data_IF_417020257392
#
_entry.id   IF_417020257392
#
_cell.length_a   1.000
_cell.length_b   1.000
_cell.length_c   1.000
_cell.angle_alpha   90.00
_cell.angle_beta   90.00
_cell.angle_gamma   90.00
#
_symmetry.space_group_name_H-M   'P 1'
#
loop_
_entity.id
_entity.type
_entity.pdbx_description
1 polymer ?
#
# COMPACT_ATOMS: atom_id res chain seq x y z
N UNK A 1 -64.10 -32.99 15.39
CA UNK A 1 -63.23 -33.16 16.73
C UNK A 1 -62.18 -34.81 16.27
N UNK A 2 -61.18 -33.94 15.97
CA UNK A 2 -60.44 -34.95 14.88
C UNK A 2 -59.86 -36.13 15.65
N UNK A 3 -59.76 -37.49 15.33
CA UNK A 3 -59.37 -38.82 15.96
C UNK A 3 -58.69 -39.13 14.42
N UNK A 4 -57.75 -39.43 14.36
CA UNK A 4 -57.49 -40.27 13.07
C UNK A 4 -55.64 -41.33 13.86
N UNK A 5 -56.16 -42.79 12.93
CA UNK A 5 -55.09 -43.37 14.04
C UNK A 5 -54.23 -44.01 12.65
N UNK A 6 -53.00 -44.67 13.70
CA UNK A 6 -51.65 -45.46 12.90
C UNK A 6 -51.71 -46.14 11.63
N UNK A 7 -50.37 -46.36 11.65
CA UNK A 7 -49.16 -47.46 11.48
C UNK A 7 -48.62 -47.17 10.18
N UNK A 8 -46.95 -47.17 9.62
CA UNK A 8 -46.12 -48.25 9.61
C UNK A 8 -46.09 -48.45 7.65
N UNK A 9 -44.84 -49.09 7.27
CA UNK A 9 -43.99 -49.32 6.25
C UNK A 9 -44.09 -49.08 4.87
N UNK A 10 -42.19 -49.17 4.76
CA UNK A 10 -41.43 -48.91 3.76
C UNK A 10 -41.87 -48.38 2.26
N UNK A 11 -40.89 -48.03 1.99
CA UNK A 11 -40.69 -47.18 0.41
C UNK A 11 -40.32 -48.31 -0.29
N UNK A 12 -41.19 -48.43 -1.74
CA UNK A 12 -40.54 -48.84 -2.91
C UNK A 12 -39.24 -48.29 -3.83
N UNK A 13 -38.90 -49.05 -4.74
CA UNK A 13 -38.11 -48.22 -5.18
C UNK A 13 -37.87 -47.39 -6.62
N UNK A 14 -37.21 -47.24 -7.32
CA UNK A 14 -36.93 -46.39 -9.20
C UNK A 14 -35.67 -47.15 -9.37
N UNK A 15 -35.34 -46.87 -11.08
CA UNK A 15 -35.45 -48.04 -12.00
C UNK A 15 -33.34 -48.02 -11.91
N UNK A 16 -33.25 -48.63 -12.54
CA UNK A 16 -31.65 -49.01 -13.26
C UNK A 16 -31.89 -48.64 -14.20
N UNK A 17 -30.38 -48.30 -14.96
CA UNK A 17 -30.43 -48.25 -16.04
C UNK A 17 -28.96 -48.39 -15.78
N UNK A 18 -27.91 -49.44 -16.74
CA UNK A 18 -27.02 -49.90 -16.26
C UNK A 18 -25.87 -50.02 -17.81
N UNK A 19 -24.49 -49.33 -17.13
CA UNK A 19 -23.22 -49.49 -18.10
C UNK A 19 -22.36 -50.32 -16.83
N UNK A 20 -22.22 -51.43 -17.49
CA UNK A 20 -20.90 -52.30 -17.02
C UNK A 20 -19.52 -51.84 -17.43
N UNK A 21 -18.60 -51.67 -17.11
CA UNK A 21 -17.05 -51.82 -17.11
C UNK A 21 -16.47 -52.21 -15.57
N UNK A 22 -15.90 -53.10 -16.28
CA UNK A 22 -14.71 -53.71 -15.31
C UNK A 22 -14.12 -52.47 -13.82
N UNK A 23 -14.57 -53.99 -12.74
CA UNK A 23 -13.45 -53.48 -11.25
C UNK A 23 -12.10 -53.65 -11.79
N UNK A 24 -11.44 -52.36 -11.47
CA UNK A 24 -9.78 -52.52 -11.10
C UNK A 24 -9.74 -52.00 -9.41
N UNK A 25 -9.50 -52.30 -8.53
CA UNK A 25 -9.44 -52.17 -7.41
C UNK A 25 -7.86 -51.33 -7.49
N UNK A 26 -8.04 -50.15 -7.52
CA UNK A 26 -6.91 -48.87 -6.91
C UNK A 26 -6.67 -48.84 -5.61
N UNK A 27 -6.46 -49.73 -4.97
CA UNK A 27 -5.67 -49.22 -3.71
C UNK A 27 -4.33 -48.16 -3.76
N UNK A 28 -4.79 -46.71 -3.57
CA UNK A 28 -3.57 -46.04 -3.66
C UNK A 28 -2.81 -46.22 -2.30
N UNK A 29 -1.98 -46.32 -2.53
CA UNK A 29 -0.94 -46.60 -1.13
C UNK A 29 0.46 -46.24 -1.29
N UNK A 30 0.70 -44.88 -0.64
CA UNK A 30 1.81 -44.00 -1.07
C UNK A 30 2.81 -44.60 -0.71
N UNK A 31 3.42 -45.16 -1.32
CA UNK A 31 4.45 -45.47 -0.81
C UNK A 31 6.27 -44.45 -0.80
N UNK A 32 6.64 -44.07 0.26
CA UNK A 32 7.71 -42.71 -0.08
C UNK A 32 9.21 -43.53 0.27
N UNK A 33 9.42 -43.86 -1.22
CA UNK A 33 10.56 -44.25 -1.73
C UNK A 33 11.53 -42.95 -1.54
N UNK A 34 11.92 -43.06 -0.43
CA UNK A 34 13.43 -42.26 0.14
C UNK A 34 14.59 -43.01 -0.55
N UNK A 35 15.83 -42.75 -1.39
CA UNK A 35 16.78 -43.19 -2.52
C UNK A 35 17.67 -42.84 -1.07
N UNK A 36 17.99 -44.47 -0.79
CA UNK A 36 19.09 -44.61 0.32
C UNK A 36 20.38 -43.63 0.38
N UNK A 37 20.83 -42.83 1.20
CA UNK A 37 22.18 -42.02 1.17
C UNK A 37 23.67 -43.52 1.55
N UNK A 38 24.11 -43.55 0.61
CA UNK A 38 25.45 -44.14 1.21
C UNK A 38 26.05 -43.13 1.48
N UNK A 39 26.57 -43.79 2.53
CA UNK A 39 28.06 -43.26 3.01
C UNK A 39 29.37 -43.20 2.94
N UNK A 40 29.84 -42.04 2.69
CA UNK A 40 31.35 -42.80 2.10
C UNK A 40 31.53 -41.33 1.04
N UNK A 41 32.09 -40.51 1.72
CA UNK A 41 33.49 -39.42 0.98
C UNK A 41 33.21 -37.93 1.72
N UNK A 42 34.48 -37.29 2.15
CA UNK A 42 34.27 -36.15 2.86
C UNK A 42 34.42 -34.86 1.76
N UNK A 43 33.70 -33.94 1.65
CA UNK A 43 33.23 -33.11 0.92
C UNK A 43 33.76 -32.15 2.31
N UNK A 44 35.10 -31.50 1.71
CA UNK A 44 35.06 -29.98 2.29
C UNK A 44 34.33 -28.52 1.83
N UNK A 45 33.59 -28.05 2.75
CA UNK A 45 33.10 -26.68 2.35
C UNK A 45 34.05 -25.84 1.95
N UNK A 46 33.86 -25.40 0.36
CA UNK A 46 34.67 -24.30 0.20
C UNK A 46 34.26 -22.78 0.89
N UNK A 47 34.55 -22.22 1.07
CA UNK A 47 34.84 -20.84 2.43
C UNK A 47 35.05 -19.68 0.97
N UNK A 48 33.66 -19.41 1.22
CA UNK A 48 33.06 -18.29 0.05
C UNK A 48 34.14 -17.03 0.42
N UNK A 49 35.31 -16.50 -0.43
CA UNK A 49 35.42 -15.47 -0.61
C UNK A 49 34.82 -14.51 -1.36
N UNK A 50 34.18 -13.40 -0.66
CA UNK A 50 33.74 -12.09 -1.51
C UNK A 50 34.50 -11.46 -2.07
N UNK A 51 35.35 -12.01 -3.12
CA UNK A 51 35.90 -11.41 -3.53
C UNK A 51 35.60 -10.98 -5.09
N UNK A 52 34.94 -11.99 -5.77
CA UNK A 52 34.74 -12.08 -7.58
C UNK A 52 33.38 -11.69 -8.26
N UNK A 53 32.64 -10.97 -7.89
CA UNK A 53 31.68 -9.82 -8.28
C UNK A 53 31.73 -8.60 -8.64
N UNK A 54 32.50 -7.91 -8.20
CA UNK A 54 33.03 -6.76 -8.15
C UNK A 54 33.94 -7.01 -9.96
N UNK A 55 34.86 -7.85 -9.44
CA UNK A 55 35.73 -8.26 -10.95
C UNK A 55 35.30 -9.01 -12.39
N UNK A 56 33.84 -9.10 -12.02
CA UNK A 56 33.40 -9.18 -13.50
C UNK A 56 32.13 -8.26 -13.97
N UNK A 57 32.41 -7.52 -13.07
CA UNK A 57 31.46 -6.36 -13.85
C UNK A 57 32.68 -5.34 -14.45
N UNK A 58 33.47 -5.39 -14.51
CA UNK A 58 34.86 -4.23 -14.54
C UNK A 58 35.12 -4.77 -16.23
N UNK A 59 35.37 -6.24 -16.78
CA UNK A 59 35.32 -6.21 -17.68
C UNK A 59 34.69 -6.28 -18.62
N UNK A 60 33.53 -5.54 -18.76
CA UNK A 60 32.45 -5.06 -19.73
C UNK A 60 32.47 -3.45 -20.60
N UNK A 61 33.57 -3.04 -19.72
CA UNK A 61 34.12 -1.30 -20.07
C UNK A 61 34.97 -1.33 -20.93
N UNK A 62 34.96 -1.64 -21.86
CA UNK A 62 36.48 -1.47 -22.73
C UNK A 62 36.57 -0.71 -24.12
N UNK A 63 36.06 0.59 -23.58
CA UNK A 63 36.59 1.21 -25.02
C UNK A 63 38.05 1.96 -24.84
N UNK A 64 39.33 1.79 -25.72
CA UNK A 64 40.37 2.33 -25.64
C UNK A 64 40.54 3.84 -26.19
N UNK A 65 40.94 4.84 -25.87
CA UNK A 65 40.88 6.04 -26.61
C UNK A 65 41.86 6.02 -27.58
N UNK A 66 42.25 6.53 -28.68
CA UNK A 66 43.01 6.93 -29.80
C UNK A 66 42.69 7.81 -30.58
N UNK A 67 42.76 8.88 -30.89
CA UNK A 67 43.89 9.73 -31.14
C UNK A 67 43.41 11.10 -30.97
N UNK A 68 44.31 12.06 -30.77
CA UNK A 68 44.45 13.68 -30.80
C UNK A 68 44.56 14.20 -32.30
N UNK A 69 44.05 15.27 -32.23
CA UNK A 69 44.09 16.16 -33.21
C UNK A 69 43.59 16.65 -34.61
N UNK A 70 43.23 17.63 -34.75
CA UNK A 70 43.07 18.95 -34.73
C UNK A 70 42.39 20.17 -35.01
N UNK A 71 42.31 21.36 -34.61
CA UNK A 71 41.03 22.69 -34.42
C UNK A 71 40.66 22.94 -35.79
N UNK A 72 39.80 23.23 -35.82
CA UNK A 72 39.04 23.74 -36.78
C UNK A 72 37.76 24.77 -36.30
N UNK A 73 37.35 26.22 -36.37
CA UNK A 73 36.60 27.23 -35.73
C UNK A 73 35.52 27.88 -36.52
N UNK A 74 34.16 27.42 -36.26
CA UNK A 74 33.36 28.37 -36.47
C UNK A 74 31.33 28.08 -35.89
N UNK A 75 30.41 29.02 -35.41
CA UNK A 75 29.53 28.73 -35.06
C UNK A 75 29.14 28.44 -33.73
N UNK A 76 28.19 28.99 -32.85
CA UNK A 76 28.01 28.92 -31.27
C UNK A 76 26.77 27.80 -31.12
N UNK A 77 26.73 27.17 -30.89
CA UNK A 77 25.63 25.89 -30.22
C UNK A 77 25.77 25.51 -28.72
N UNK A 78 24.30 25.02 -28.32
CA UNK A 78 23.75 24.95 -26.97
C UNK A 78 24.76 24.69 -26.04
N UNK A 79 24.42 25.80 -24.49
CA UNK A 79 25.33 24.63 -23.44
C UNK A 79 25.77 23.44 -23.53
N UNK A 80 26.70 22.91 -23.59
CA UNK A 80 27.46 21.71 -23.24
C UNK A 80 26.36 21.08 -21.70
N UNK A 81 25.73 19.94 -22.64
CA UNK A 81 25.74 19.06 -21.29
C UNK A 81 26.84 18.17 -20.27
N UNK A 82 26.98 18.46 -19.14
CA UNK A 82 27.78 17.77 -18.57
C UNK A 82 27.95 16.14 -18.57
N UNK A 83 28.68 15.48 -19.33
CA UNK A 83 28.98 14.10 -19.46
C UNK A 83 28.61 13.36 -18.08
N UNK A 84 29.10 13.94 -17.10
CA UNK A 84 29.22 12.99 -15.64
C UNK A 84 27.51 13.05 -15.28
N UNK A 85 26.58 14.17 -15.49
CA UNK A 85 25.28 14.47 -14.69
C UNK A 85 24.47 13.78 -15.53
N UNK A 86 24.61 13.49 -16.71
CA UNK A 86 23.90 12.50 -17.07
C UNK A 86 24.42 11.42 -16.58
N UNK A 87 25.10 10.52 -17.08
CA UNK A 87 25.61 9.37 -16.14
C UNK A 87 24.93 9.27 -14.94
N UNK A 88 25.32 10.08 -13.92
CA UNK A 88 24.82 9.77 -12.46
C UNK A 88 23.20 10.00 -12.89
N UNK A 89 22.50 10.43 -13.79
CA UNK A 89 20.76 10.45 -13.80
C UNK A 89 20.76 9.17 -14.31
N UNK A 90 21.29 8.50 -14.86
CA UNK A 90 21.19 7.43 -15.70
C UNK A 90 21.12 6.17 -13.99
N UNK A 91 22.09 6.50 -13.40
CA UNK A 91 22.26 5.73 -12.25
C UNK A 91 21.37 5.87 -11.06
N UNK A 92 20.78 6.90 -11.12
CA UNK A 92 19.56 6.96 -10.09
C UNK A 92 18.32 6.58 -10.81
N UNK A 93 18.05 6.58 -11.74
CA UNK A 93 17.19 6.31 -12.63
C UNK A 93 16.93 4.52 -12.21
N UNK A 94 18.15 3.70 -13.12
CA UNK A 94 18.56 2.77 -12.67
C UNK A 94 18.01 2.26 -11.07
N UNK A 95 18.33 2.51 -10.12
CA UNK A 95 18.21 2.61 -8.67
C UNK A 95 16.64 2.57 -8.42
N UNK A 96 16.12 3.79 -8.79
CA UNK A 96 14.68 4.09 -9.15
C UNK A 96 13.54 2.97 -9.38
N UNK A 97 14.21 2.33 -11.03
CA UNK A 97 13.48 1.37 -11.13
C UNK A 97 13.20 0.24 -10.63
N UNK A 98 14.36 -0.50 -10.07
CA UNK A 98 14.43 -1.20 -8.71
C UNK A 98 14.00 -1.01 -7.51
N UNK A 99 13.43 0.11 -7.08
CA UNK A 99 12.85 0.54 -5.88
C UNK A 99 11.39 0.35 -6.18
N UNK A 100 11.01 0.37 -8.00
CA UNK A 100 9.75 0.45 -8.11
C UNK A 100 9.30 -0.67 -8.11
N UNK A 101 10.08 -1.92 -8.68
CA UNK A 101 9.86 -3.15 -8.57
C UNK A 101 9.58 -3.75 -7.31
N UNK A 102 10.92 -3.10 -6.49
CA UNK A 102 11.10 -3.62 -4.78
C UNK A 102 9.50 -3.64 -4.43
N UNK A 103 8.98 -2.19 -4.12
CA UNK A 103 7.61 -2.07 -3.49
C UNK A 103 6.66 -2.46 -3.68
N UNK A 104 6.48 -3.03 -5.35
CA UNK A 104 5.35 -3.61 -5.67
C UNK A 104 5.29 -5.18 -5.48
N UNK A 105 6.60 -5.92 -5.21
CA UNK A 105 6.79 -7.25 -4.39
C UNK A 105 6.26 -6.95 -2.91
N UNK A 106 7.11 -6.11 -2.47
CA UNK A 106 6.10 -6.34 -1.45
C UNK A 106 5.05 -5.92 -0.52
N UNK A 107 4.71 -4.72 -1.63
CA UNK A 107 3.17 -4.29 -1.53
C UNK A 107 2.36 -5.80 -1.73
N UNK A 108 2.03 -7.07 -3.08
CA UNK A 108 1.78 -8.02 -2.97
C UNK A 108 2.42 -8.73 -2.00
N UNK A 109 3.09 -8.72 -1.63
CA UNK A 109 3.52 -10.02 -0.07
C UNK A 109 2.83 -9.56 0.94
N UNK A 110 2.43 -8.18 1.65
CA UNK A 110 1.87 -7.75 2.56
C UNK A 110 0.28 -8.29 2.37
N UNK A 111 -0.01 -7.85 1.13
CA UNK A 111 -1.37 -8.36 0.64
C UNK A 111 -1.89 -9.91 0.87
N UNK A 112 -0.84 -10.45 0.75
CA UNK A 112 -1.03 -12.27 0.56
C UNK A 112 -0.77 -12.85 2.31
N UNK A 113 0.09 -11.97 3.03
CA UNK A 113 0.15 -12.09 4.35
C UNK A 113 -1.61 -11.67 5.30
N UNK A 114 -1.79 -10.62 4.22
CA UNK A 114 -2.98 -10.00 5.49
C UNK A 114 -4.24 -10.97 5.02
N UNK A 115 -4.02 -11.50 3.72
CA UNK A 115 -4.91 -12.89 3.64
C UNK A 115 -4.89 -14.04 4.07
N UNK A 116 -3.91 -14.40 4.42
CA UNK A 116 -3.48 -15.74 4.47
C UNK A 116 -3.71 -15.52 6.41
N UNK A 117 -3.14 -14.44 7.13
CA UNK A 117 -3.85 -14.04 8.76
C UNK A 117 -4.93 -13.71 8.76
N UNK A 118 -5.64 -13.14 8.41
CA UNK A 118 -6.99 -12.66 8.25
C UNK A 118 -8.14 -14.32 8.40
N UNK A 119 -7.97 -15.18 7.08
CA UNK A 119 -8.51 -16.68 6.90
C UNK A 119 -7.84 -17.64 8.13
N UNK A 120 -6.47 -17.69 8.55
CA UNK A 120 -6.04 -18.63 9.34
C UNK A 120 -6.98 -17.93 10.98
N UNK A 121 -6.70 -16.50 11.31
CA UNK A 121 -7.48 -16.17 12.91
C UNK A 121 -8.80 -16.38 12.34
N UNK A 122 -9.58 -16.13 11.65
CA UNK A 122 -11.04 -16.94 11.76
C UNK A 122 -10.71 -17.99 11.55
N UNK A 123 -10.44 -19.23 10.73
CA UNK A 123 -10.55 -19.87 11.42
C UNK A 123 -9.99 -20.91 12.55
N UNK A 124 -9.02 -20.36 13.19
CA UNK A 124 -8.73 -20.76 14.34
C UNK A 124 -10.01 -20.26 15.31
N UNK A 125 -10.31 -18.85 15.35
CA UNK A 125 -11.13 -18.66 16.13
C UNK A 125 -12.71 -19.38 16.40
N UNK A 126 -13.00 -19.72 14.47
CA UNK A 126 -14.11 -19.97 14.64
C UNK A 126 -14.56 -22.27 15.36
N UNK A 127 -13.23 -22.53 14.69
CA UNK A 127 -13.08 -23.43 15.25
C UNK A 127 -12.42 -23.94 16.86
N UNK A 128 -12.08 -22.58 17.56
CA UNK A 128 -12.57 -22.47 18.94
C UNK A 128 -13.83 -22.43 19.59
N UNK A 129 -14.73 -21.74 18.57
CA UNK A 129 -16.49 -21.47 18.65
C UNK A 129 -16.87 -22.81 18.61
N UNK A 130 -16.69 -23.54 17.57
CA UNK A 130 -17.50 -24.99 17.09
C UNK A 130 -16.70 -25.85 18.47
N UNK A 131 -15.67 -26.17 18.98
CA UNK A 131 -15.03 -27.01 20.12
C UNK A 131 -15.74 -26.86 21.36
N UNK A 132 -15.78 -25.44 21.49
CA UNK A 132 -16.65 -24.54 22.89
C UNK A 132 -17.93 -24.80 23.23
N UNK A 133 -18.88 -25.26 21.76
CA UNK A 133 -20.28 -25.36 21.95
C UNK A 133 -20.72 -26.88 21.59
N UNK A 134 -19.41 -27.49 21.25
CA UNK A 134 -19.59 -29.42 21.07
C UNK A 134 -19.25 -29.56 22.58
N UNK A 135 -18.17 -28.75 23.13
CA UNK A 135 -17.67 -29.17 24.51
C UNK A 135 -19.30 -29.01 25.59
N UNK A 136 -19.91 -28.15 25.54
CA UNK A 136 -21.39 -27.72 26.04
C UNK A 136 -22.33 -28.94 25.71
N UNK A 137 -21.99 -29.58 24.63
CA UNK A 137 -23.08 -30.49 24.22
C UNK A 137 -23.05 -31.95 24.60
N UNK A 138 -21.82 -31.89 24.98
CA UNK A 138 -21.28 -33.28 25.43
C UNK A 138 -21.50 -33.81 27.12
N UNK A 139 -21.96 -35.17 26.88
CA UNK A 139 -21.75 -35.54 28.35
C UNK A 139 -20.75 -36.08 28.97
N UNK A 140 -20.17 -35.65 30.82
CA UNK A 140 -18.93 -34.95 31.21
C UNK A 140 -18.05 -36.26 30.80
N UNK A 141 -16.83 -35.92 30.67
CA UNK A 141 -15.58 -36.99 30.34
C UNK A 141 -14.10 -36.37 29.98
N UNK A 142 -13.41 -37.35 29.68
CA UNK A 142 -12.23 -36.94 28.91
C UNK A 142 -12.30 -36.59 27.68
N UNK A 143 -13.16 -36.64 26.40
CA UNK A 143 -13.28 -35.73 25.66
C UNK A 143 -13.71 -34.75 25.65
N UNK A 144 -14.38 -33.83 26.80
CA UNK A 144 -14.81 -32.76 26.98
C UNK A 144 -13.85 -32.09 27.64
N UNK A 145 -12.97 -32.52 28.57
CA UNK A 145 -11.81 -31.98 28.89
C UNK A 145 -10.98 -31.52 28.05
N UNK A 146 -10.49 -32.07 26.68
CA UNK A 146 -9.65 -32.40 25.62
C UNK A 146 -10.12 -30.97 25.04
N UNK A 147 -11.72 -31.03 24.37
CA UNK A 147 -12.55 -30.01 23.69
C UNK A 147 -11.39 -28.76 24.46
N UNK A 148 -12.24 -28.62 25.81
CA UNK A 148 -11.95 -27.17 26.41
C UNK A 148 -10.96 -26.80 26.43
N UNK A 149 -9.73 -27.77 26.55
CA UNK A 149 -8.35 -27.08 26.23
C UNK A 149 -7.87 -26.88 25.24
N UNK A 150 -8.74 -27.38 24.65
CA UNK A 150 -7.66 -27.27 22.67
C UNK A 150 -8.03 -26.13 21.92
N UNK A 151 -10.05 -25.69 22.26
CA UNK A 151 -10.61 -24.60 22.19
C UNK A 151 -10.04 -23.26 23.05
N UNK A 152 -9.29 -23.49 24.54
CA UNK A 152 -8.79 -22.56 24.93
C UNK A 152 -7.30 -22.14 24.25
N UNK A 153 -6.78 -22.93 23.92
CA UNK A 153 -5.44 -22.79 23.82
C UNK A 153 -5.60 -21.93 22.15
N UNK A 154 -6.46 -22.58 21.34
CA UNK A 154 -6.56 -21.84 19.84
C UNK A 154 -6.83 -20.44 19.88
N UNK A 155 -8.12 -19.97 20.90
CA UNK A 155 -8.69 -18.87 21.49
C UNK A 155 -7.28 -17.60 21.83
N UNK A 156 -6.51 -18.51 22.60
CA UNK A 156 -5.13 -17.80 23.29
C UNK A 156 -4.55 -17.77 22.30
N UNK A 157 -4.04 -18.55 20.79
CA UNK A 157 -3.44 -18.54 19.77
C UNK A 157 -4.25 -17.43 19.13
N UNK A 158 -4.97 -17.18 18.92
CA UNK A 158 -5.96 -16.20 17.64
C UNK A 158 -5.39 -14.64 18.59
N UNK A 159 -5.11 -14.62 20.11
CA UNK A 159 -5.89 -13.45 20.56
C UNK A 159 -4.13 -13.09 20.45
N UNK A 160 -2.60 -13.54 20.45
CA UNK A 160 -1.63 -13.53 20.12
C UNK A 160 -1.43 -13.05 18.81
N UNK A 161 -1.98 -13.36 17.93
CA UNK A 161 -1.63 -13.52 16.21
C UNK A 161 -2.32 -12.27 15.85
N UNK A 162 -3.93 -12.32 16.50
CA UNK A 162 -4.40 -10.67 16.36
C UNK A 162 -3.29 -9.34 17.25
N UNK A 163 -3.00 -9.55 18.21
CA UNK A 163 -2.37 -8.68 18.41
C UNK A 163 -0.74 -8.61 17.50
N UNK A 164 -0.42 -9.19 17.06
CA UNK A 164 0.65 -9.37 16.30
C UNK A 164 0.45 -8.46 14.88
N UNK A 165 -0.83 -9.21 13.73
CA UNK A 165 -1.57 -8.79 13.28
C UNK A 165 -1.84 -7.64 13.64
N UNK A 166 -2.67 -6.56 14.29
CA UNK A 166 -2.61 -5.37 14.94
C UNK A 166 -1.25 -4.73 14.83
N UNK A 167 -0.05 -5.30 15.15
CA UNK A 167 1.11 -4.59 15.24
C UNK A 167 1.30 -4.15 13.77
N UNK A 168 1.05 -5.20 13.19
CA UNK A 168 2.21 -4.94 11.32
C UNK A 168 1.41 -4.32 10.64
N UNK A 169 0.07 -4.30 11.00
CA UNK A 169 -1.31 -4.08 9.89
C UNK A 169 -0.97 -3.94 8.32
N UNK A 170 -0.79 -5.64 7.96
CA UNK A 170 -0.45 -6.04 6.38
C UNK A 170 -1.29 -4.85 5.29
N UNK A 171 -2.37 -5.05 5.40
CA UNK A 171 -3.84 -4.68 4.43
C UNK A 171 -3.30 -2.76 4.27
N UNK A 172 -3.26 -1.92 5.41
CA UNK A 172 -2.38 -0.85 5.71
C UNK A 172 -0.92 -0.52 5.21
N UNK A 173 -0.10 -1.52 5.53
CA UNK A 173 1.52 -1.70 5.06
C UNK A 173 1.34 -1.87 3.54
N UNK A 174 0.32 -2.97 2.87
CA UNK A 174 0.88 -2.98 1.56
C UNK A 174 0.44 -2.13 0.86
N UNK A 175 -1.04 -1.04 1.09
CA UNK A 175 -1.12 0.50 0.43
C UNK A 175 0.12 1.62 0.58
N UNK A 176 0.64 1.42 1.48
CA UNK A 176 1.62 2.68 2.24
C UNK A 176 2.84 2.23 0.63
N UNK A 177 3.35 1.09 0.33
CA UNK A 177 4.17 -0.03 -0.58
C UNK A 177 3.48 0.47 -2.19
N UNK A 178 2.53 0.28 -2.39
CA UNK A 178 1.85 0.39 -3.53
C UNK A 178 1.65 2.14 -4.13
N UNK A 179 1.53 2.92 -2.75
CA UNK A 179 1.99 4.57 -2.97
C UNK A 179 3.14 4.40 -3.52
N UNK A 180 4.33 4.24 -2.41
CA UNK A 180 5.55 4.35 -2.69
C UNK A 180 6.28 3.82 -4.19
N UNK A 181 5.37 2.62 -4.43
CA UNK A 181 6.19 1.91 -6.28
C UNK A 181 5.38 3.18 -6.88
N UNK A 182 3.97 4.08 -6.86
CA UNK A 182 3.65 4.90 -8.06
C UNK A 182 4.60 5.95 -7.30
N UNK A 183 5.05 6.59 -6.58
CA UNK A 183 5.87 7.77 -6.70
C UNK A 183 7.42 7.63 -7.01
N UNK A 184 7.74 6.36 -7.06
CA UNK A 184 8.75 6.25 -7.72
C UNK A 184 9.09 5.78 -8.97
N UNK A 185 7.60 5.39 -9.61
CA UNK A 185 7.40 5.56 -10.75
C UNK A 185 7.43 6.73 -11.66
N UNK A 186 6.87 7.66 -11.03
CA UNK A 186 6.54 9.17 -11.12
C UNK A 186 7.64 9.83 -11.59
N UNK A 187 8.97 9.35 -10.57
CA UNK A 187 10.32 9.88 -10.68
C UNK A 187 11.04 9.48 -11.66
N UNK A 188 11.11 8.11 -12.05
CA UNK A 188 11.49 7.67 -12.74
C UNK A 188 11.02 8.51 -14.49
N UNK A 189 10.09 8.62 -14.52
CA UNK A 189 9.84 9.16 -15.30
C UNK A 189 10.12 10.57 -15.47
N UNK A 190 10.19 11.05 -14.53
CA UNK A 190 10.52 12.55 -14.40
C UNK A 190 12.04 13.05 -14.33
N UNK A 191 12.98 12.09 -14.25
CA UNK A 191 14.08 11.76 -14.94
C UNK A 191 14.63 11.20 -16.10
N UNK A 192 13.84 10.74 -16.72
CA UNK A 192 13.56 9.98 -17.88
C UNK A 192 13.30 11.23 -19.11
N UNK A 193 12.51 12.03 -18.58
CA UNK A 193 12.10 13.33 -19.32
C UNK A 193 13.42 14.25 -19.70
N UNK A 194 13.59 14.42 -18.15
CA UNK A 194 14.75 15.56 -17.97
C UNK A 194 16.22 15.17 -19.11
N UNK A 195 16.48 13.61 -18.87
CA UNK A 195 17.57 13.14 -19.68
C UNK A 195 16.80 13.38 -21.39
N UNK A 196 15.87 12.66 -21.59
CA UNK A 196 15.58 12.91 -23.03
C UNK A 196 15.31 14.23 -23.80
N UNK A 197 14.70 15.27 -22.90
CA UNK A 197 15.12 16.55 -23.20
C UNK A 197 15.98 17.81 -23.57
N UNK A 198 17.38 17.18 -23.16
CA UNK A 198 18.25 17.51 -23.11
C UNK A 198 19.34 18.40 -22.29
N UNK A 199 20.57 18.21 -21.46
CA UNK A 199 21.24 19.43 -20.84
C UNK A 199 20.99 19.00 -19.63
N UNK A 200 20.58 18.11 -18.66
CA UNK A 200 21.31 17.74 -17.56
C UNK A 200 22.57 18.55 -16.94
N UNK A 201 21.83 18.83 -15.71
CA UNK A 201 23.34 19.39 -14.40
C UNK A 201 23.31 18.65 -13.30
N UNK A 202 24.07 19.41 -12.53
CA UNK A 202 24.59 19.15 -11.14
C UNK A 202 23.46 18.92 -10.25
N UNK A 203 22.51 20.08 -10.35
CA UNK A 203 21.57 20.54 -9.88
C UNK A 203 20.38 19.70 -9.91
N UNK A 204 19.59 18.73 -11.39
CA UNK A 204 19.04 17.87 -11.59
C UNK A 204 19.26 16.71 -10.87
N UNK A 205 20.57 16.77 -11.10
CA UNK A 205 21.13 14.84 -10.10
C UNK A 205 21.11 15.25 -8.47
N UNK A 206 20.79 16.56 -8.13
CA UNK A 206 20.76 16.86 -6.24
C UNK A 206 19.53 16.77 -6.27
N UNK A 207 18.66 17.31 -6.98
CA UNK A 207 17.09 17.07 -6.98
C UNK A 207 16.83 15.68 -6.46
N UNK A 208 17.31 14.98 -8.23
CA UNK A 208 16.77 13.49 -8.33
C UNK A 208 17.06 12.65 -6.76
N UNK A 209 18.33 13.17 -6.92
CA UNK A 209 18.85 12.43 -5.01
C UNK A 209 17.69 12.72 -3.95
N UNK A 210 17.87 13.77 -3.77
CA UNK A 210 16.76 14.44 -2.95
C UNK A 210 15.54 13.76 -2.78
N UNK A 211 14.73 13.84 -3.94
CA UNK A 211 13.77 13.20 -4.17
C UNK A 211 13.92 11.75 -3.86
N UNK A 212 14.65 11.12 -4.26
CA UNK A 212 14.94 9.56 -3.61
C UNK A 212 15.04 9.35 -2.43
N UNK A 213 15.49 10.32 -1.29
CA UNK A 213 16.16 10.00 -0.11
C UNK A 213 14.67 10.55 0.65
N UNK A 214 14.12 11.74 0.14
CA UNK A 214 12.55 11.85 0.75
C UNK A 214 11.23 10.35 0.35
N UNK A 215 11.44 10.01 -0.57
CA UNK A 215 10.56 9.01 -0.66
C UNK A 215 11.41 7.78 0.06
N UNK A 216 12.16 7.21 0.54
CA UNK A 216 13.12 6.30 0.97
C UNK A 216 12.63 6.26 2.57
N UNK A 217 12.86 7.81 2.97
CA UNK A 217 12.23 8.55 4.55
C UNK A 217 10.39 8.35 4.67
N UNK A 218 9.61 8.76 3.71
CA UNK A 218 8.43 8.66 3.44
C UNK A 218 7.92 7.45 3.49
N UNK A 219 8.40 5.72 3.33
CA UNK A 219 8.02 4.85 2.69
C UNK A 219 9.28 3.66 3.62
N UNK A 220 9.25 3.74 4.82
CA UNK A 220 10.60 2.59 5.19
C UNK A 220 9.88 1.11 5.12
N UNK A 221 11.08 0.83 4.14
CA UNK A 221 11.12 -0.77 4.26
C UNK A 221 10.96 -1.82 5.57
N UNK A 222 12.22 -1.22 6.59
CA UNK A 222 11.64 -2.33 7.58
C UNK A 222 10.84 -2.16 8.28
N UNK A 223 9.65 -3.13 8.61
CA UNK A 223 8.68 -3.75 9.94
C UNK A 223 9.05 -2.79 11.45
N UNK A 224 10.94 -3.29 11.72
CA UNK A 224 10.78 -2.83 13.15
C UNK A 224 12.06 -2.17 12.87
N UNK A 225 11.92 -0.77 13.66
CA UNK A 225 12.97 0.48 14.25
C UNK A 225 11.92 1.86 13.79
N UNK A 226 11.66 2.24 12.47
CA UNK A 226 11.17 3.22 11.76
C UNK A 226 10.53 3.18 10.56
N UNK A 227 9.34 2.51 12.12
CA UNK A 227 7.85 2.33 10.94
C UNK A 227 7.15 3.76 11.04
N UNK A 228 5.99 3.85 10.29
CA UNK A 228 5.15 5.53 10.30
C UNK A 228 4.23 4.94 11.23
N UNK A 229 3.56 5.92 12.19
CA UNK A 229 3.51 5.58 13.39
C UNK A 229 1.99 5.19 12.99
N UNK A 230 1.54 4.26 13.02
CA UNK A 230 0.43 3.03 12.51
C UNK A 230 -1.28 3.66 13.08
N UNK A 231 -1.12 4.35 14.40
CA UNK A 231 -1.74 5.63 15.20
C UNK A 231 -1.35 6.71 15.71
N UNK A 232 -1.66 7.31 14.39
CA UNK A 232 -1.06 8.69 14.90
C UNK A 232 -2.20 9.68 15.58
N UNK A 233 -1.57 10.39 16.28
CA UNK A 233 -2.61 11.32 17.81
C UNK A 233 -3.81 12.12 17.01
N UNK A 234 -3.10 12.82 15.75
CA UNK A 234 -3.22 14.01 14.62
C UNK A 234 -3.54 12.81 13.66
N UNK A 235 -4.57 13.05 12.61
CA UNK A 235 -4.42 12.44 11.01
C UNK A 235 -3.90 14.07 10.38
N UNK A 236 -2.55 13.66 9.75
CA UNK A 236 -1.85 15.00 8.55
C UNK A 236 -2.10 14.45 7.57
N UNK A 237 -1.92 14.75 6.56
CA UNK A 237 -1.22 14.39 5.08
C UNK A 237 -0.32 13.95 5.25
N UNK A 238 -0.16 12.87 4.10
CA UNK A 238 0.96 12.08 3.44
C UNK A 238 1.92 13.28 2.52
N UNK A 239 3.44 12.91 3.26
CA UNK A 239 4.44 13.96 3.13
C UNK A 239 5.43 13.32 2.45
N UNK A 240 5.87 13.47 1.10
CA UNK A 240 6.51 12.45 0.69
C UNK A 240 7.77 13.62 -0.19
N UNK A 241 8.06 14.46 -0.40
CA UNK A 241 8.00 15.23 -0.93
C UNK A 241 9.41 15.69 -0.08
N UNK A 242 10.45 16.32 -0.77
CA UNK A 242 11.13 17.57 0.02
C UNK A 242 10.91 19.22 -0.01
N UNK A 243 10.96 19.79 0.91
CA UNK A 243 10.38 21.15 1.10
C UNK A 243 10.91 21.86 -0.04
N UNK A 244 9.31 22.39 -0.82
CA UNK A 244 9.79 22.83 -1.81
C UNK A 244 10.99 24.43 -2.25
N UNK A 245 11.63 24.73 -1.21
CA UNK A 245 11.94 25.55 -1.24
C UNK A 245 13.41 26.50 -2.01
N UNK A 246 13.55 25.53 -2.88
CA UNK A 246 14.53 25.73 -3.75
C UNK A 246 14.83 24.99 -5.17
N UNK A 247 13.47 24.99 -5.95
CA UNK A 247 13.03 24.88 -7.26
C UNK A 247 13.62 25.79 -7.74
N UNK A 248 14.98 25.26 -8.59
CA UNK A 248 15.55 26.65 -9.95
C UNK A 248 14.52 25.87 -10.89
N UNK A 249 13.75 25.92 -11.39
CA UNK A 249 13.01 25.47 -12.77
C UNK A 249 13.48 26.00 -13.62
N UNK A 250 14.60 25.69 -14.35
CA UNK A 250 14.91 26.26 -16.08
C UNK A 250 13.36 26.57 -16.68
N UNK A 251 13.31 28.08 -16.84
CA UNK A 251 12.55 28.38 -17.84
C UNK A 251 13.16 28.17 -19.39
N UNK A 252 12.28 27.37 -19.79
CA UNK A 252 12.71 27.67 -21.33
C UNK A 252 13.15 28.76 -22.21
N UNK A 253 14.23 29.22 -21.75
CA UNK A 253 14.90 30.79 -22.22
C UNK A 253 14.32 31.07 -23.71
N UNK A 254 12.79 31.07 -23.92
CA UNK A 254 12.77 32.13 -25.20
C UNK A 254 12.72 33.28 -24.53
N UNK A 255 13.07 34.43 -25.30
CA UNK A 255 12.90 36.26 -25.01
C UNK A 255 11.56 36.09 -26.05
N UNK A 256 10.49 36.14 -25.04
CA UNK A 256 9.69 36.64 -25.59
C UNK A 256 8.83 36.92 -24.28
N UNK A 257 7.63 37.83 -24.58
CA UNK A 257 6.80 38.91 -23.36
C UNK A 257 6.39 38.13 -22.39
N UNK A 258 6.78 37.82 -21.16
CA UNK A 258 6.50 37.55 -19.96
C UNK A 258 6.11 35.84 -19.72
N UNK A 259 6.72 35.05 -18.34
CA UNK A 259 6.52 33.67 -18.22
C UNK A 259 4.84 32.62 -18.24
N UNK A 260 3.79 33.65 -19.58
CA UNK A 260 2.43 33.29 -19.16
C UNK A 260 1.88 33.11 -18.30
N UNK A 261 2.47 34.19 -16.66
CA UNK A 261 1.85 34.27 -15.84
C UNK A 261 0.88 35.59 -15.93
N UNK A 262 0.06 35.70 -15.17
CA UNK A 262 -0.82 36.83 -15.51
C UNK A 262 -2.19 37.40 -14.29
N UNK A 263 -2.31 38.21 -13.92
CA UNK A 263 -3.29 38.66 -12.91
C UNK A 263 -4.44 38.11 -12.72
N UNK A 264 -5.03 37.11 -13.76
CA UNK A 264 -5.91 36.55 -13.83
C UNK A 264 -5.65 35.29 -13.36
N UNK A 265 -4.55 34.92 -13.83
CA UNK A 265 -4.29 33.23 -13.66
C UNK A 265 -3.66 33.06 -12.23
N UNK A 266 -3.02 34.00 -12.06
CA UNK A 266 -2.54 33.96 -10.03
C UNK A 266 -3.70 34.45 -9.11
N UNK A 267 -5.06 34.99 -9.86
CA UNK A 267 -6.06 34.65 -9.14
C UNK A 267 -7.10 33.59 -9.07
N UNK A 268 -7.17 32.77 -10.36
CA UNK A 268 -7.32 31.39 -10.45
C UNK A 268 -6.52 30.48 -9.65
N UNK A 269 -5.47 30.48 -9.73
CA UNK A 269 -4.94 29.59 -9.02
C UNK A 269 -4.71 29.53 -7.36
N UNK A 270 -4.98 30.77 -6.60
CA UNK A 270 -5.36 31.45 -5.26
C UNK A 270 -7.01 30.50 -5.21
N UNK A 271 -7.81 31.22 -5.72
CA UNK A 271 -9.20 30.39 -5.76
C UNK A 271 -9.04 28.83 -5.61
N UNK A 272 -8.36 28.30 -6.82
CA UNK A 272 -8.23 26.65 -6.48
C UNK A 272 -7.60 26.05 -5.37
N UNK A 273 -6.03 27.03 -4.62
CA UNK A 273 -6.33 26.41 -3.27
C UNK A 273 -6.97 26.85 -2.12
N UNK A 274 -7.68 27.86 -2.22
CA UNK A 274 -9.35 27.85 -1.71
C UNK A 274 -10.01 26.95 -1.31
N UNK A 275 -10.25 26.19 -2.49
CA UNK A 275 -11.30 25.32 -2.96
C UNK A 275 -11.18 24.36 -2.23
N UNK A 276 -9.62 23.66 -2.80
CA UNK A 276 -8.71 22.77 -2.36
C UNK A 276 -8.44 22.40 -0.88
N UNK A 277 -8.32 23.44 0.11
CA UNK A 277 -8.72 23.28 1.43
C UNK A 277 -9.37 23.18 2.26
N UNK A 278 -10.14 24.15 1.51
CA UNK A 278 -11.87 24.25 2.40
C UNK A 278 -12.62 23.24 1.80
N UNK A 279 -12.41 22.13 1.22
CA UNK A 279 -12.91 20.98 0.63
C UNK A 279 -12.34 19.36 0.74
N UNK A 280 -12.09 19.55 -0.18
CA UNK A 280 -11.06 18.59 -0.75
C UNK A 280 -10.13 17.90 0.43
N UNK A 281 -9.02 18.73 0.72
CA UNK A 281 -8.30 18.30 2.00
C UNK A 281 -8.91 18.18 3.24
N UNK A 282 -9.99 18.90 3.79
CA UNK A 282 -10.78 18.91 4.67
C UNK A 282 -11.43 17.50 4.80
N UNK A 283 -12.47 17.20 4.11
CA UNK A 283 -13.04 15.89 3.85
C UNK A 283 -12.05 15.04 4.08
N UNK A 284 -11.17 14.96 3.40
CA UNK A 284 -10.32 13.50 3.20
C UNK A 284 -9.42 12.91 4.67
N UNK A 285 -8.84 14.64 5.06
CA UNK A 285 -8.78 14.38 6.69
C UNK A 285 -9.87 14.12 7.48
N UNK A 286 -11.09 14.35 7.35
CA UNK A 286 -12.45 14.11 8.50
C UNK A 286 -12.37 12.70 7.99
N UNK A 287 -12.52 12.31 7.13
CA UNK A 287 -13.07 10.42 6.72
C UNK A 287 -11.48 9.99 7.06
N UNK A 288 -10.76 10.38 6.98
CA UNK A 288 -9.24 9.66 7.49
C UNK A 288 -9.35 9.64 9.14
N UNK A 289 -9.91 10.55 9.65
CA UNK A 289 -10.07 10.44 11.10
C UNK A 289 -11.32 9.69 11.42
N UNK A 290 -12.23 9.11 10.68
CA UNK A 290 -13.60 8.43 11.24
C UNK A 290 -12.50 7.25 11.02
N UNK A 291 -11.97 6.72 9.69
CA UNK A 291 -11.23 5.27 9.23
C UNK A 291 -10.63 5.17 10.44
N UNK A 292 -9.58 5.80 11.25
CA UNK A 292 -8.76 5.72 12.16
C UNK A 292 -9.50 5.49 13.39
N UNK A 293 -10.21 6.36 13.66
CA UNK A 293 -10.97 6.20 14.71
C UNK A 293 -11.59 4.17 15.06
N UNK A 294 -12.05 4.05 13.75
CA UNK A 294 -12.68 2.83 13.40
C UNK A 294 -11.67 1.55 13.60
N UNK A 295 -10.58 1.78 12.66
CA UNK A 295 -9.26 0.92 12.89
C UNK A 295 -8.94 0.46 14.12
N UNK A 296 -9.07 2.04 15.12
CA UNK A 296 -8.40 1.39 16.50
C UNK A 296 -9.60 0.57 17.24
N UNK A 297 -10.54 1.07 17.21
CA UNK A 297 -11.75 0.43 18.14
C UNK A 297 -11.31 -1.36 17.54
N UNK A 298 -11.62 -1.69 16.28
CA UNK A 298 -11.28 -3.02 15.65
C UNK A 298 -10.05 -3.62 15.94
N UNK A 299 -8.94 -3.10 16.34
CA UNK A 299 -7.81 -3.43 16.65
C UNK A 299 -7.61 -3.66 17.94
N UNK A 300 -8.45 -3.17 19.03
CA UNK A 300 -8.50 -3.19 20.11
C UNK A 300 -9.83 -4.37 20.40
N UNK A 301 -10.77 -4.32 20.08
CA UNK A 301 -11.81 -5.06 20.02
C UNK A 301 -11.82 -6.35 19.86
N UNK A 302 -11.19 -6.78 18.75
CA UNK A 302 -10.91 -8.24 18.23
C UNK A 302 -9.53 -9.00 19.07
N UNK A 303 -8.68 -8.53 19.59
CA UNK A 303 -8.06 -9.29 20.54
C UNK A 303 -8.86 -9.39 21.77
N UNK A 304 -9.40 -8.48 22.61
CA UNK A 304 -10.29 -8.72 23.55
C UNK A 304 -11.49 -9.67 23.36
N UNK A 305 -12.47 -9.71 22.74
CA UNK A 305 -13.20 -10.31 22.78
C UNK A 305 -12.50 -11.84 22.32
N UNK A 306 -11.30 -12.50 21.62
CA UNK A 306 -10.94 -13.66 21.55
C UNK A 306 -10.38 -13.78 22.84
N UNK A 307 -9.89 -13.11 24.10
CA UNK A 307 -9.77 -13.49 24.81
C UNK A 307 -10.55 -13.38 26.21
N UNK A 308 -11.53 -12.83 26.22
CA UNK A 308 -12.58 -13.29 26.28
C UNK A 308 -13.35 -14.82 26.17
N UNK A 309 -13.16 -14.94 25.17
CA UNK A 309 -13.70 -16.27 24.31
C UNK A 309 -12.79 -17.84 24.78
N UNK A 310 -11.56 -17.38 25.36
CA UNK A 310 -10.86 -17.92 25.58
C UNK A 310 -11.47 -18.06 27.36
N UNK A 311 -11.59 -17.31 27.74
CA UNK A 311 -11.85 -17.20 29.63
C UNK A 311 -13.70 -17.78 29.17
N UNK A 312 -14.36 -18.01 28.70
CA UNK A 312 -15.84 -18.43 28.65
C UNK A 312 -15.40 -20.16 27.83
N UNK A 313 -14.58 -20.44 27.12
CA UNK A 313 -14.16 -21.60 26.66
C UNK A 313 -13.61 -22.63 28.29
N UNK A 314 -13.03 -21.76 29.00
CA UNK A 314 -12.07 -22.70 29.99
C UNK A 314 -12.95 -22.87 31.51
N UNK A 315 -14.02 -22.24 31.37
CA UNK A 315 -14.77 -22.10 32.28
C UNK A 315 -16.35 -22.89 31.75
N UNK A 316 -16.42 -23.41 30.32
CA UNK A 316 -17.26 -23.92 29.93
C UNK A 316 -17.97 -24.80 30.50
N UNK A 317 -18.58 -25.56 31.08
CA UNK A 317 -19.64 -26.34 32.01
C UNK A 317 -19.19 -26.25 33.40
N UNK A 318 -19.23 -25.14 33.46
CA UNK A 318 -19.34 -24.19 34.85
C UNK A 318 -20.78 -23.15 34.94
N UNK A 319 -21.55 -22.75 33.58
CA UNK A 319 -22.61 -22.25 33.61
C UNK A 319 -22.81 -22.17 32.32
N UNK A 320 -24.17 -22.16 31.87
CA UNK A 320 -24.69 -21.64 30.28
C UNK A 320 -24.16 -20.11 30.02
N UNK A 321 -23.76 -19.38 30.75
CA UNK A 321 -23.33 -18.09 30.42
C UNK A 321 -21.47 -18.39 29.90
N UNK A 322 -20.46 -19.29 30.43
CA UNK A 322 -19.43 -19.47 30.07
C UNK A 322 -19.56 -20.26 28.64
N UNK A 323 -20.49 -20.68 28.37
CA UNK A 323 -20.41 -21.35 26.56
C UNK A 323 -21.12 -20.16 25.85
N UNK A 324 -22.00 -19.38 25.99
CA UNK A 324 -22.72 -18.39 25.24
C UNK A 324 -21.21 -17.73 25.24
N UNK A 325 -20.52 -16.78 26.43
CA UNK A 325 -19.42 -15.99 26.19
C UNK A 325 -18.12 -16.99 25.47
N UNK A 326 -18.22 -17.62 25.30
CA UNK A 326 -17.29 -18.93 24.45
C UNK A 326 -17.42 -18.70 22.71
N UNK A 327 -18.25 -19.55 23.08
CA UNK A 327 -19.26 -19.41 21.48
C UNK A 327 -19.30 -18.18 20.51
N UNK A 328 -20.02 -17.21 21.38
CA UNK A 328 -20.85 -15.69 20.91
C UNK A 328 -19.34 -14.44 20.70
N UNK A 329 -18.44 -14.47 21.87
CA UNK A 329 -17.58 -13.26 21.79
C UNK A 329 -16.49 -14.27 20.80
N UNK A 330 -16.55 -15.15 20.51
CA UNK A 330 -15.07 -16.12 19.62
C UNK A 330 -15.73 -15.74 18.26
N UNK A 331 -17.34 -16.13 17.73
CA UNK A 331 -17.58 -15.65 16.72
C UNK A 331 -17.84 -13.63 16.22
N UNK A 332 -18.40 -13.20 17.38
CA UNK A 332 -18.04 -11.57 17.09
C UNK A 332 -16.55 -11.51 16.18
N UNK A 333 -15.99 -11.85 17.45
CA UNK A 333 -14.16 -11.00 17.08
C UNK A 333 -13.67 -11.81 16.03
N UNK A 334 -14.15 -13.05 15.24
CA UNK A 334 -13.98 -12.99 13.80
C UNK A 334 -14.69 -12.04 12.58
N UNK A 335 -16.08 -11.40 12.56
CA UNK A 335 -16.46 -10.66 12.60
C UNK A 335 -15.95 -9.34 12.35
N UNK A 336 -15.37 -8.80 13.81
CA UNK A 336 -14.35 -7.43 14.15
C UNK A 336 -13.23 -7.86 13.05
N UNK A 337 -12.55 -9.19 12.79
CA UNK A 337 -11.37 -8.91 12.15
C UNK A 337 -11.51 -9.22 10.72
N UNK A 338 -13.14 -9.93 10.02
CA UNK A 338 -13.34 -9.53 8.90
C UNK A 338 -13.39 -8.04 8.37
N UNK A 339 -14.14 -7.39 9.19
CA UNK A 339 -14.19 -5.80 8.71
C UNK A 339 -13.26 -5.44 9.38
N UNK A 340 -11.81 -5.33 10.34
CA UNK A 340 -10.78 -5.09 10.12
C UNK A 340 -9.77 -5.10 9.16
N UNK A 341 -9.32 -6.33 8.86
CA UNK A 341 -8.61 -6.89 8.12
C UNK A 341 -8.86 -7.27 6.69
N UNK A 342 -10.16 -7.95 6.59
CA UNK A 342 -11.04 -8.42 5.42
C UNK A 342 -11.71 -6.59 4.63
N UNK A 343 -12.04 -5.52 5.55
CA UNK A 343 -12.55 -4.83 4.93
C UNK A 343 -11.52 -3.31 4.55
N UNK A 344 -10.09 -4.10 4.77
CA UNK A 344 -9.38 -3.24 4.84
C UNK A 344 -9.10 -1.97 5.46
N UNK A 345 -9.35 -2.03 6.41
CA UNK A 345 -9.83 -0.37 7.11
C UNK A 345 -8.75 0.25 7.56
N UNK A 346 -7.63 -0.31 7.16
CA UNK A 346 -6.18 0.43 7.65
C UNK A 346 -6.06 0.83 6.00
N UNK A 347 -6.15 0.15 4.94
CA UNK A 347 -5.78 0.58 3.73
C UNK A 347 -6.77 1.66 3.29
N UNK A 348 -7.67 2.01 3.94
CA UNK A 348 -8.49 3.22 3.44
C UNK A 348 -8.40 4.30 4.45
N UNK A 349 -7.40 4.21 5.65
CA UNK A 349 -6.46 5.24 6.28
C UNK A 349 -5.63 5.86 5.59
N UNK A 350 -5.21 4.92 4.96
CA UNK A 350 -3.75 5.36 4.29
C UNK A 350 -4.07 5.97 2.53
N UNK A 351 -5.26 5.65 2.21
CA UNK A 351 -5.82 6.22 0.66
C UNK A 351 -6.19 7.56 1.43
N UNK A 352 -7.36 7.73 2.81
CA UNK A 352 -7.26 9.07 2.46
C UNK A 352 -6.50 10.12 3.28
N UNK A 353 -5.07 9.17 3.43
CA UNK A 353 -4.25 10.25 4.05
C UNK A 353 -3.10 10.52 2.92
N UNK A 354 -3.19 9.41 1.80
CA UNK A 354 -2.44 10.37 0.89
C UNK A 354 -3.11 11.05 -0.43
N UNK A 355 -4.39 10.85 -0.04
CA UNK A 355 -5.21 11.42 -0.84
C UNK A 355 -4.65 13.31 -0.49
N UNK A 356 -5.16 13.29 1.06
CA UNK A 356 -5.03 14.79 1.65
C UNK A 356 -3.35 14.91 1.23
N UNK A 357 -2.46 14.27 1.26
CA UNK A 357 -0.82 14.83 0.98
C UNK A 357 -0.61 14.66 -0.49
N UNK A 358 -1.31 14.61 -1.50
CA UNK A 358 -1.32 14.73 -2.92
C UNK A 358 -1.90 16.30 -2.76
N UNK A 359 -3.15 16.75 -2.34
CA UNK A 359 -4.07 18.10 -2.53
C UNK A 359 -2.69 18.98 -1.47
N UNK A 360 -2.20 18.66 -0.58
CA UNK A 360 -1.15 19.04 0.27
C UNK A 360 -0.10 19.98 -1.08
N UNK A 361 0.56 18.76 -1.50
CA UNK A 361 1.53 18.87 -2.44
C UNK A 361 1.21 20.04 -3.23
N UNK A 362 -0.20 19.78 -4.10
CA UNK A 362 -0.70 20.64 -5.62
C UNK A 362 -0.34 22.23 -4.26
N UNK A 363 -1.17 22.09 -3.37
CA UNK A 363 -1.25 23.68 -2.59
C UNK A 363 -0.18 24.16 -2.10
N UNK A 364 1.51 23.56 -1.76
CA UNK A 364 2.50 24.14 -2.03
C UNK A 364 3.18 24.35 -3.38
N UNK A 365 2.92 23.31 -4.55
CA UNK A 365 3.62 23.71 -5.48
C UNK A 365 3.06 24.96 -6.29
N UNK A 366 1.38 25.31 -5.85
CA UNK A 366 0.44 26.77 -6.02
C UNK A 366 1.30 27.89 -5.50
N UNK A 367 1.50 27.93 -4.30
CA UNK A 367 2.26 29.05 -3.51
C UNK A 367 3.52 29.21 -3.66
N UNK A 368 4.39 27.99 -3.99
CA UNK A 368 5.99 28.40 -4.38
C UNK A 368 5.71 29.29 -5.82
N UNK A 369 4.99 28.99 -6.62
CA UNK A 369 5.13 29.95 -7.79
C UNK A 369 4.28 31.13 -8.03
N UNK A 370 3.08 31.24 -6.79
CA UNK A 370 2.69 32.93 -7.03
C UNK A 370 4.03 33.20 -5.75
N UNK A 371 4.48 33.22 -4.73
CA UNK A 371 5.41 33.37 -4.18
C UNK A 371 6.66 33.93 -5.05
N UNK A 372 7.23 32.71 -5.68
CA UNK A 372 8.63 33.31 -6.46
C UNK A 372 8.13 34.42 -6.92
N UNK A 373 9.23 35.39 -7.07
CA UNK A 373 9.32 36.61 -7.80
C UNK A 373 10.05 36.91 -8.74
N UNK A 374 11.04 36.21 -9.13
CA UNK A 374 11.54 36.25 -10.57
C UNK A 374 10.91 35.51 -11.53
N UNK A 375 10.36 35.85 -12.35
CA UNK A 375 9.21 35.00 -13.03
C UNK A 375 9.90 33.99 -14.44
N UNK A 376 11.37 34.14 -14.36
CA UNK A 376 12.05 33.08 -14.82
C UNK A 376 12.43 32.02 -13.73
N UNK A 377 12.07 31.93 -13.01
CA UNK A 377 11.95 30.74 -12.04
C UNK A 377 10.95 29.84 -11.80
N UNK A 378 9.59 31.13 -12.20
CA UNK A 378 8.33 30.11 -12.09
C UNK A 378 8.11 29.13 -13.20
N UNK A 379 7.61 28.21 -12.74
CA UNK A 379 7.08 27.27 -13.78
C UNK A 379 5.92 28.01 -15.12
N UNK A 380 6.06 27.66 -16.19
CA UNK A 380 5.24 28.39 -17.39
C UNK A 380 4.01 28.66 -16.64
N UNK A 381 3.44 29.30 -16.91
CA UNK A 381 1.73 29.57 -16.39
C UNK A 381 1.02 29.02 -17.00
N UNK A 382 1.29 28.50 -18.54
CA UNK A 382 -0.48 28.02 -19.60
C UNK A 382 0.31 26.18 -19.14
N UNK A 383 1.42 26.45 -19.05
CA UNK A 383 1.67 24.78 -18.70
C UNK A 383 1.46 24.21 -17.07
N UNK A 384 1.60 25.29 -16.29
CA UNK A 384 1.38 25.09 -14.64
C UNK A 384 -0.20 25.17 -15.07
N UNK A 385 -1.08 25.51 -15.48
CA UNK A 385 -2.03 25.72 -15.45
C UNK A 385 -3.00 24.22 -15.81
N UNK A 386 -2.25 23.96 -17.15
CA UNK A 386 -2.89 22.65 -17.75
C UNK A 386 -2.41 21.32 -16.67
N UNK A 387 -1.23 21.15 -15.95
CA UNK A 387 -0.75 20.49 -15.19
C UNK A 387 -1.99 20.39 -14.21
N UNK A 388 -1.69 21.27 -13.40
CA UNK A 388 -3.04 21.48 -12.33
C UNK A 388 -4.18 21.38 -12.62
N UNK A 389 -5.05 21.35 -13.46
CA UNK A 389 -5.88 20.92 -14.53
C UNK A 389 -5.89 19.19 -14.36
N UNK A 390 -5.36 18.69 -15.37
CA UNK A 390 -4.76 17.54 -15.69
C UNK A 390 -5.18 16.50 -14.20
N UNK A 391 -3.75 16.87 -12.93
CA UNK A 391 -4.06 16.49 -11.70
C UNK A 391 -5.30 16.99 -11.26
N UNK A 392 -6.35 17.29 -11.29
CA UNK A 392 -7.63 17.46 -10.83
C UNK A 392 -8.72 16.62 -11.74
N UNK A 393 -8.51 16.50 -12.76
CA UNK A 393 -9.23 15.78 -13.63
C UNK A 393 -10.22 16.18 -14.54
N UNK A 394 -9.55 17.80 -14.58
CA UNK A 394 -10.93 18.72 -15.29
C UNK A 394 -10.25 19.17 -16.47
N UNK A 395 -11.10 19.80 -17.54
CA UNK A 395 -10.45 20.24 -18.31
C UNK A 395 -10.08 21.65 -18.06
N UNK A 396 -9.35 22.48 -19.09
CA UNK A 396 -8.83 24.00 -18.69
C UNK A 396 -10.39 24.60 -18.52
N UNK A 397 -11.25 24.54 -19.61
CA UNK A 397 -12.21 25.22 -19.27
C UNK A 397 -13.07 24.96 -17.71
N UNK A 398 -13.86 23.96 -17.74
CA UNK A 398 -14.05 22.76 -16.26
C UNK A 398 -13.22 24.08 -15.24
N UNK A 399 -11.62 23.94 -14.97
CA UNK A 399 -11.12 24.77 -14.39
C UNK A 399 -11.07 25.70 -14.00
N UNK A 400 -11.34 26.73 -15.00
CA UNK A 400 -11.98 28.18 -14.99
C UNK A 400 -13.47 28.65 -14.74
N UNK A 401 -14.31 27.41 -15.06
CA UNK A 401 -15.63 27.48 -14.41
C UNK A 401 -15.50 27.38 -12.89
N UNK A 402 -14.85 26.06 -12.34
CA UNK A 402 -14.54 26.10 -10.98
C UNK A 402 -14.31 27.69 -10.16
N UNK A 403 -13.40 28.41 -10.51
CA UNK A 403 -12.78 29.58 -10.17
C UNK A 403 -14.03 30.76 -10.12
N UNK A 404 -14.26 30.85 -11.46
CA UNK A 404 -15.37 31.90 -11.43
C UNK A 404 -16.96 31.35 -10.85
N UNK A 405 -17.08 30.09 -10.38
CA UNK A 405 -18.42 29.81 -9.82
C UNK A 405 -18.35 30.23 -8.28
N UNK A 406 -16.99 29.95 -8.10
CA UNK A 406 -16.62 29.92 -6.26
C UNK A 406 -16.14 31.40 -6.25
N UNK A 407 -15.65 32.30 -6.89
CA UNK A 407 -16.02 33.76 -6.84
C UNK A 407 -16.48 34.22 -6.77
N UNK A 408 -18.24 34.04 -7.80
CA UNK A 408 -19.05 35.24 -7.95
C UNK A 408 -19.92 34.34 -6.77
N UNK A 409 -20.14 32.71 -6.05
CA UNK A 409 -21.38 31.97 -5.30
C UNK A 409 -20.58 32.62 -3.71
N UNK A 410 -19.85 33.14 -3.12
CA UNK A 410 -19.34 33.16 -1.76
C UNK A 410 -19.78 32.32 -0.70
N UNK A 411 -20.62 31.66 -0.91
CA UNK A 411 -20.89 30.25 -0.60
C UNK A 411 -21.65 29.26 -1.15
N UNK A 412 -21.61 27.77 -1.47
CA UNK A 412 -22.23 26.88 -1.64
C UNK A 412 -22.66 26.49 -3.27
N UNK A 413 -21.48 26.57 -3.47
CA UNK A 413 -20.78 25.27 -4.88
C UNK A 413 -20.57 24.12 -4.07
N UNK A 414 -21.37 22.99 -3.79
CA UNK A 414 -21.01 21.52 -3.32
C UNK A 414 -19.60 21.08 -4.60
N UNK A 415 -19.24 21.74 -5.59
CA UNK A 415 -18.25 20.81 -6.34
C UNK A 415 -17.23 20.77 -5.46
N UNK A 416 -15.99 19.82 -5.62
CA UNK A 416 -14.91 19.71 -5.37
C UNK A 416 -13.92 20.07 -6.57
N UNK A 417 -13.11 20.44 -5.96
CA UNK A 417 -11.47 20.85 -6.85
C UNK A 417 -11.04 19.27 -7.69
N UNK A 418 -11.13 18.46 -6.99
CA UNK A 418 -10.97 17.16 -7.45
C UNK A 418 -12.19 16.47 -8.76
N UNK A 419 -12.18 15.94 -9.81
CA UNK A 419 -13.27 15.18 -10.54
C UNK A 419 -12.90 13.73 -10.57
N UNK A 420 -11.21 13.41 -9.86
CA UNK A 420 -10.51 12.51 -9.62
C UNK A 420 -10.61 11.43 -8.49
N UNK A 421 -10.93 11.93 -7.68
CA UNK A 421 -11.31 11.23 -5.96
C UNK A 421 -12.81 11.46 -5.53
#
# INVERSE_FOLDING_TARGET
>A
MASIRASNVVPSSFPSSSSRCRREIMTVRATINMPKLRNGSSLSLPKLTTIGLVEELQLRSGYKNTTTTQFEKLSPSPKASDPMAIEKLYAIMEAVADRVEMHKNIGEQRNNWNNLLLTSINSITLTASLMTGVAAMGAGGAPLVALKLSSTLLYLAATGMLLVTNKIQPSQLAEEQRNAARWFKQLYEEIHTTVSIGAPNSNDVKEATAKVIALDRAYPLPLLGVMLKKFPKAVEPAVWWAPLQNRKTKGLGGRNNGNGWNGELEGEMREIVTVLNRKDKEDYLRLGKKALKLNKALAISGPLLTALAAFGSAFAGHGPWAVVLGVVAGALSTVVNAIEHGGQVGMVFEMYRSNAGFFELMQESIESNLEEREGERRENGELFEMKVALQLGRSLSELRDLTASSSIKGEANHEFASKLF
#
